data_IF_046890561246
#
_entry.id   IF_046890561246
#
_cell.length_a   1.000
_cell.length_b   1.000
_cell.length_c   1.000
_cell.angle_alpha   90.00
_cell.angle_beta   90.00
_cell.angle_gamma   90.00
#
_symmetry.space_group_name_H-M   'P 1'
#
loop_
_entity.id
_entity.type
_entity.pdbx_description
1 polymer ?
#
# COMPACT_ATOMS: atom_id res chain seq x y z
N UNK A 1 17.97 3.03 7.43
CA UNK A 1 16.95 2.57 8.13
C UNK A 1 16.78 2.93 9.53
N UNK A 2 16.29 3.48 10.41
CA UNK A 2 16.32 3.69 11.68
C UNK A 2 15.20 2.97 12.80
N UNK A 3 15.93 1.52 12.93
CA UNK A 3 15.30 0.24 13.58
C UNK A 3 14.54 0.76 14.88
N UNK A 4 14.90 1.70 15.78
CA UNK A 4 14.12 2.58 16.85
C UNK A 4 12.63 2.80 15.97
N UNK A 5 12.92 3.45 15.14
CA UNK A 5 11.56 4.57 14.39
C UNK A 5 10.38 3.84 14.18
N UNK A 6 11.27 2.12 13.15
CA UNK A 6 10.81 1.50 12.86
C UNK A 6 9.17 0.41 13.78
N UNK A 7 10.44 0.40 14.49
CA UNK A 7 9.78 -0.52 16.09
C UNK A 7 8.40 0.06 16.16
N UNK A 8 8.72 1.66 16.78
CA UNK A 8 7.50 2.08 17.39
C UNK A 8 6.66 2.26 16.31
N UNK A 9 6.94 2.83 15.31
CA UNK A 9 5.66 3.28 14.09
C UNK A 9 5.09 1.82 13.67
N UNK A 10 5.31 0.83 13.96
CA UNK A 10 4.83 -0.43 13.77
C UNK A 10 3.88 -0.49 14.82
N UNK A 11 4.16 -0.15 16.05
CA UNK A 11 3.07 -0.35 17.30
C UNK A 11 2.19 0.59 17.27
N UNK A 12 2.58 2.13 16.83
CA UNK A 12 1.27 2.87 16.13
C UNK A 12 0.64 2.15 14.86
N UNK A 13 0.84 1.75 14.19
CA UNK A 13 0.29 1.12 13.02
C UNK A 13 -0.78 0.44 13.42
N UNK A 14 -0.14 -0.57 14.25
CA UNK A 14 -0.91 -2.20 14.60
C UNK A 14 -2.03 -1.10 15.17
N UNK A 15 -1.96 -0.94 16.53
CA UNK A 15 -2.90 0.06 17.33
C UNK A 15 -4.00 1.07 16.32
N UNK A 16 -3.08 1.58 15.97
CA UNK A 16 -4.67 2.42 14.73
C UNK A 16 -5.20 1.61 13.63
N UNK A 17 -4.61 0.64 13.11
CA UNK A 17 -5.45 -0.50 12.49
C UNK A 17 -6.03 -1.76 12.96
N UNK A 18 -6.29 -1.88 14.37
CA UNK A 18 -7.04 -2.42 15.59
C UNK A 18 -8.11 -1.73 15.47
N UNK A 19 -8.06 -0.14 16.16
CA UNK A 19 -9.09 1.19 15.64
C UNK A 19 -9.68 0.85 15.09
N UNK A 20 -9.39 1.13 13.52
CA UNK A 20 -10.04 1.09 12.05
C UNK A 20 -10.51 -0.20 12.06
N UNK A 21 -10.40 -1.54 12.03
CA UNK A 21 -11.09 -2.34 12.24
C UNK A 21 -12.67 -2.42 12.94
N UNK A 22 -12.11 -2.48 14.56
CA UNK A 22 -12.97 -1.97 15.45
C UNK A 22 -14.24 -0.89 14.69
N UNK A 23 -14.00 0.06 14.27
CA UNK A 23 -14.58 1.43 14.00
C UNK A 23 -16.00 0.64 12.95
N UNK A 24 -14.54 0.43 11.87
CA UNK A 24 -15.28 -0.50 10.19
C UNK A 24 -16.01 -1.27 10.72
N UNK A 25 -16.12 -1.93 11.69
CA UNK A 25 -16.60 -3.43 11.56
C UNK A 25 -17.76 -3.48 13.10
N UNK A 26 -17.76 -2.65 13.89
CA UNK A 26 -18.72 -2.08 15.15
C UNK A 26 -20.17 -2.65 14.59
N UNK A 27 -20.76 -2.16 13.72
CA UNK A 27 -21.94 -2.20 13.32
C UNK A 27 -22.26 -3.52 12.84
N UNK A 28 -21.55 -4.66 12.19
CA UNK A 28 -21.42 -6.31 11.35
C UNK A 28 -21.54 -7.01 12.59
N UNK A 29 -20.61 -6.76 13.87
CA UNK A 29 -20.14 -7.85 14.77
C UNK A 29 -21.50 -8.75 15.06
N UNK A 30 -22.69 -7.99 15.17
CA UNK A 30 -24.08 -8.68 15.68
C UNK A 30 -25.08 -9.10 14.83
N UNK A 31 -24.86 -8.60 13.26
CA UNK A 31 -25.43 -9.57 12.39
C UNK A 31 -25.37 -10.75 11.96
N UNK A 32 -26.54 -11.60 12.19
CA UNK A 32 -26.90 -12.69 11.76
C UNK A 32 -27.22 -12.88 10.40
N UNK A 33 -25.97 -12.37 8.92
CA UNK A 33 -26.12 -12.61 7.74
C UNK A 33 -24.68 -13.41 7.00
N UNK A 34 -25.18 -14.49 6.48
CA UNK A 34 -23.99 -15.56 5.74
C UNK A 34 -22.87 -14.60 5.29
N UNK A 35 -23.89 -13.43 4.37
CA UNK A 35 -22.69 -12.12 3.97
C UNK A 35 -21.41 -11.36 4.49
N UNK A 36 -21.47 -11.61 6.17
CA UNK A 36 -20.74 -10.36 7.03
C UNK A 36 -19.67 -10.46 6.68
N UNK A 37 -18.93 -11.61 6.05
CA UNK A 37 -17.37 -11.22 6.03
C UNK A 37 -17.72 -10.15 5.11
N UNK A 38 -17.99 -10.32 4.00
CA UNK A 38 -17.64 -9.29 2.94
C UNK A 38 -18.30 -7.97 3.10
N UNK A 39 -19.49 -8.14 4.31
CA UNK A 39 -19.85 -6.33 4.84
C UNK A 39 -18.65 -5.82 5.88
N UNK A 40 -17.96 -6.76 6.53
CA UNK A 40 -17.04 -7.01 7.12
C UNK A 40 -15.89 -6.64 6.18
N UNK A 41 -15.44 -6.55 5.64
CA UNK A 41 -14.44 -6.31 4.46
C UNK A 41 -14.69 -5.62 3.31
N UNK A 42 -15.39 -5.68 2.47
CA UNK A 42 -16.01 -5.68 1.84
C UNK A 42 -17.10 -4.40 1.14
N UNK A 43 -17.24 -3.31 1.09
CA UNK A 43 -17.96 -2.90 -0.25
C UNK A 43 -16.81 -1.91 -0.33
N UNK A 44 -17.22 -1.29 -1.71
CA UNK A 44 -16.61 0.46 -2.35
C UNK A 44 -16.33 1.19 -1.48
N UNK A 45 -16.90 1.18 -0.19
CA UNK A 45 -17.38 2.71 0.70
C UNK A 45 -17.39 2.53 1.86
N UNK A 46 -17.41 1.16 2.50
CA UNK A 46 -17.15 0.69 3.44
C UNK A 46 -17.13 -0.55 4.13
N UNK A 47 -16.17 -1.05 4.99
CA UNK A 47 -15.29 -2.24 5.79
C UNK A 47 -13.58 -1.89 5.65
N UNK A 48 -13.16 -3.00 6.37
CA UNK A 48 -11.72 -2.95 6.69
C UNK A 48 -10.55 -3.25 5.54
N UNK A 49 -11.37 -3.95 4.37
CA UNK A 49 -10.22 -4.05 3.16
C UNK A 49 -10.94 -3.72 2.26
N UNK A 50 -11.73 -2.16 2.29
CA UNK A 50 -12.10 -1.75 1.29
C UNK A 50 -11.32 -1.05 0.40
N UNK A 51 -11.90 -0.85 -1.07
CA UNK A 51 -10.98 0.03 -1.96
C UNK A 51 -10.51 1.68 -1.93
N UNK A 52 -11.86 2.28 -0.74
CA UNK A 52 -11.68 3.67 -0.25
C UNK A 52 -10.43 3.59 0.83
N UNK A 53 -10.42 2.40 1.63
CA UNK A 53 -9.59 2.32 2.74
C UNK A 53 -8.29 2.55 1.91
N UNK A 54 -7.96 1.64 1.10
CA UNK A 54 -6.62 0.93 0.61
C UNK A 54 -5.80 2.91 -0.35
N UNK A 55 -7.23 2.95 -1.16
CA UNK A 55 -6.59 4.35 -1.89
C UNK A 55 -6.67 5.70 -0.98
N UNK A 56 -7.60 5.99 0.29
CA UNK A 56 -7.53 7.25 0.44
C UNK A 56 -6.12 7.29 2.62
N UNK A 57 -7.28 7.23 3.27
CA UNK A 57 -6.70 7.08 4.24
C UNK A 57 -5.61 6.07 4.34
N UNK A 58 -5.57 4.33 4.13
CA UNK A 58 -4.54 3.89 4.71
C UNK A 58 -3.45 4.64 3.97
N UNK A 59 -3.89 4.66 2.71
CA UNK A 59 -2.35 5.40 1.54
C UNK A 59 -1.41 7.08 2.37
N UNK A 60 -2.60 8.11 3.16
CA UNK A 60 -2.01 8.86 3.77
C UNK A 60 -1.19 8.01 5.03
N UNK A 61 -1.37 7.34 5.77
CA UNK A 61 -0.99 6.74 7.32
C UNK A 61 0.49 6.00 6.36
N UNK A 62 0.29 5.37 5.22
CA UNK A 62 1.46 4.71 4.91
C UNK A 62 2.53 5.81 4.20
N UNK A 63 1.96 6.66 3.60
CA UNK A 63 2.74 7.58 3.16
C UNK A 63 3.92 8.93 4.32
N UNK A 64 3.19 8.69 5.17
CA UNK A 64 3.72 9.11 6.96
C UNK A 64 4.41 8.61 7.34
N UNK A 65 4.39 6.76 7.48
CA UNK A 65 4.98 5.94 8.44
C UNK A 65 6.02 5.85 7.00
N UNK A 66 6.56 5.76 5.41
CA UNK A 66 7.47 5.82 4.77
C UNK A 66 8.41 6.70 5.01
N UNK A 67 7.84 7.98 5.10
CA UNK A 67 8.59 9.58 5.52
C UNK A 67 9.07 9.42 7.39
N UNK A 68 8.33 8.91 8.08
CA UNK A 68 9.07 8.66 9.24
C UNK A 68 10.51 7.74 9.52
N UNK A 69 10.06 6.47 8.95
CA UNK A 69 11.27 5.53 9.19
C UNK A 69 12.31 5.36 8.00
N UNK A 70 12.30 6.03 6.86
CA UNK A 70 13.34 6.43 6.27
C UNK A 70 14.42 7.77 6.21
N UNK A 71 13.71 8.61 7.62
CA UNK A 71 14.59 9.38 7.74
C UNK A 71 15.28 9.92 7.13
N UNK A 72 15.39 11.22 6.43
CA UNK A 72 16.60 11.75 5.48
C UNK A 72 18.46 11.68 6.63
N UNK A 73 18.44 10.36 5.59
CA UNK A 73 20.18 10.63 5.84
C UNK A 73 20.67 12.57 5.19
N UNK A 74 21.39 13.38 6.17
CA UNK A 74 21.80 14.46 5.95
C UNK A 74 22.39 14.25 4.56
N UNK A 75 22.60 15.29 4.26
CA UNK A 75 23.13 15.95 2.35
C UNK A 75 24.08 15.28 2.56
N UNK A 76 24.98 15.36 3.79
CA UNK A 76 26.18 15.17 4.08
C UNK A 76 26.94 13.92 4.01
N UNK A 77 25.78 12.84 4.09
CA UNK A 77 25.95 11.39 3.89
C UNK A 77 25.99 10.85 2.00
N UNK A 78 25.02 11.59 1.39
CA UNK A 78 24.96 11.54 -0.18
C UNK A 78 26.20 12.13 -0.62
N UNK A 79 26.87 13.02 0.08
CA UNK A 79 28.60 13.60 -0.58
C UNK A 79 29.55 11.99 0.08
N UNK A 80 29.12 11.80 0.86
CA UNK A 80 30.29 10.55 0.86
C UNK A 80 30.02 9.06 0.73
N UNK A 81 28.70 8.88 0.16
CA UNK A 81 28.49 7.36 -0.13
C UNK A 81 27.74 7.51 -1.70
N UNK A 82 28.70 6.17 -2.42
CA UNK A 82 28.23 5.98 -3.89
C UNK A 82 26.99 6.33 -4.46
N UNK A 83 26.33 7.47 -4.91
CA UNK A 83 24.96 7.54 -5.12
C UNK A 83 23.94 6.63 -5.73
N UNK A 84 24.60 6.01 -6.92
CA UNK A 84 23.66 4.68 -7.14
C UNK A 84 23.40 3.90 -6.39
N UNK A 85 24.32 3.91 -5.16
CA UNK A 85 24.17 2.92 -4.04
C UNK A 85 22.80 3.60 -3.31
N UNK A 86 22.87 4.95 -3.24
CA UNK A 86 21.92 4.96 -2.45
C UNK A 86 20.62 4.95 -2.91
N UNK A 87 20.23 5.51 -4.08
CA UNK A 87 19.21 5.32 -4.73
C UNK A 87 18.74 3.44 -4.57
N UNK A 88 19.70 2.53 -4.99
CA UNK A 88 19.41 0.89 -4.81
C UNK A 88 18.63 0.41 -3.57
N UNK A 89 19.67 1.24 -2.04
CA UNK A 89 19.29 1.32 -0.86
C UNK A 89 17.65 1.98 -0.90
N UNK A 90 17.01 2.94 -1.17
CA UNK A 90 16.59 3.88 -0.84
C UNK A 90 14.89 2.98 -1.75
N UNK A 91 15.35 2.52 -2.79
CA UNK A 91 13.87 1.73 -3.63
C UNK A 91 13.97 0.60 -2.46
N UNK A 92 15.12 -0.06 -2.51
CA UNK A 92 15.02 -1.45 -1.58
C UNK A 92 14.27 -1.39 0.03
N UNK A 93 14.12 0.38 0.70
CA UNK A 93 13.23 0.35 1.66
C UNK A 93 11.74 0.84 1.39
N UNK A 94 11.47 1.10 0.40
CA UNK A 94 9.97 1.13 0.10
C UNK A 94 9.63 -0.18 -0.34
N UNK A 95 10.32 -1.29 -0.70
CA UNK A 95 9.90 -2.51 -0.84
C UNK A 95 9.63 -2.81 0.61
N UNK A 96 10.34 -2.87 1.22
CA UNK A 96 10.51 -3.42 2.40
C UNK A 96 9.67 -3.09 3.59
N UNK A 97 9.05 -1.63 3.53
CA UNK A 97 8.10 -1.08 3.95
C UNK A 97 7.17 -1.28 4.05
N UNK A 98 6.35 -1.46 2.58
CA UNK A 98 5.46 -1.48 1.78
C UNK A 98 5.26 -3.21 2.01
N UNK A 99 6.08 -3.93 2.13
CA UNK A 99 5.58 -5.40 2.62
C UNK A 99 5.21 -5.48 3.75
N UNK A 100 6.28 -5.07 5.09
CA UNK A 100 5.70 -4.53 6.47
C UNK A 100 4.19 -4.00 6.57
N UNK A 101 4.33 -3.13 6.24
CA UNK A 101 2.74 -2.40 6.32
C UNK A 101 1.32 -3.26 5.27
N UNK A 102 1.61 -3.57 4.78
CA UNK A 102 0.53 -4.41 3.85
C UNK A 102 0.36 -5.70 4.96
N UNK A 103 1.62 -6.30 5.50
CA UNK A 103 1.00 -7.39 6.35
C UNK A 103 0.90 -6.88 7.46
N UNK A 104 0.74 -5.75 8.53
CA UNK A 104 -0.03 -5.22 9.25
C UNK A 104 -1.47 -5.41 9.05
N UNK A 105 -1.75 -4.05 8.43
CA UNK A 105 -2.80 -4.20 7.66
C UNK A 105 -3.95 -6.05 8.06
N UNK A 106 -2.85 -6.70 6.64
CA UNK A 106 -3.47 -8.23 6.45
C UNK A 106 -3.79 -8.73 8.34
N UNK A 107 -2.77 -8.75 8.85
CA UNK A 107 -2.72 -9.36 10.38
C UNK A 107 -3.52 -9.27 11.78
N UNK A 108 -3.97 -7.77 11.30
CA UNK A 108 -5.00 -7.11 12.25
C UNK A 108 -6.44 -7.52 11.82
N UNK A 109 -6.63 -7.28 10.32
CA UNK A 109 -7.39 -8.55 10.16
C UNK A 109 -8.02 -9.52 10.37
N UNK A 110 -6.67 -10.62 10.28
CA UNK A 110 -6.55 -12.18 10.30
C UNK A 110 -7.14 -12.30 12.15
N UNK A 111 -6.75 -11.14 12.70
CA UNK A 111 -6.81 -11.81 14.20
C UNK A 111 -8.07 -11.52 14.54
N UNK A 112 -8.19 -9.95 14.51
CA UNK A 112 -9.62 -9.33 14.45
C UNK A 112 -10.47 -10.64 14.03
N UNK A 113 -10.78 -10.54 12.95
CA UNK A 113 -12.01 -11.11 11.85
C UNK A 113 -11.96 -12.93 12.95
N UNK A 114 -11.23 -13.56 13.18
CA UNK A 114 -10.86 -14.88 14.02
C UNK A 114 -11.51 -14.37 15.16
N UNK A 115 -11.07 -13.36 15.80
CA UNK A 115 -11.78 -13.35 17.63
C UNK A 115 -13.11 -13.34 17.31
N UNK A 116 -14.19 -12.37 16.32
CA UNK A 116 -15.27 -11.94 16.68
C UNK A 116 -15.91 -13.34 15.76
N UNK A 117 -15.67 -13.95 14.56
CA UNK A 117 -16.37 -14.96 13.96
C UNK A 117 -16.30 -16.32 14.19
N UNK A 118 -15.03 -16.46 14.49
CA UNK A 118 -14.17 -17.92 15.12
C UNK A 118 -13.71 -18.71 13.96
N UNK A 119 -12.94 -19.41 14.21
CA UNK A 119 -11.83 -19.59 13.25
C UNK A 119 -12.80 -21.04 12.23
N UNK A 120 -13.53 -21.56 12.29
CA UNK A 120 -13.87 -23.15 11.64
C UNK A 120 -14.88 -21.89 10.17
N UNK A 121 -15.63 -21.32 11.05
CA UNK A 121 -16.20 -20.12 9.57
C UNK A 121 -15.36 -19.56 8.79
N UNK A 122 -14.51 -19.21 9.20
CA UNK A 122 -13.36 -18.60 8.26
C UNK A 122 -12.76 -19.68 7.46
N UNK A 123 -12.74 -20.53 7.56
CA UNK A 123 -11.60 -21.51 6.39
C UNK A 123 -12.84 -21.90 5.34
N UNK A 124 -14.20 -22.11 6.01
CA UNK A 124 -15.28 -22.62 5.19
C UNK A 124 -15.34 -21.54 3.79
N UNK A 125 -15.35 -20.37 4.57
CA UNK A 125 -15.62 -19.12 3.46
C UNK A 125 -14.10 -18.73 2.91
N UNK A 126 -12.76 -19.23 2.88
CA UNK A 126 -11.60 -19.57 2.56
C UNK A 126 -10.89 -17.75 2.81
N UNK A 127 -11.31 -17.41 3.92
CA UNK A 127 -11.26 -15.92 4.18
C UNK A 127 -9.80 -15.93 4.21
N UNK A 128 -8.71 -17.15 4.76
CA UNK A 128 -7.09 -16.73 4.64
C UNK A 128 -6.71 -16.66 3.51
N UNK A 129 -6.87 -17.35 2.48
CA UNK A 129 -6.82 -17.40 0.98
C UNK A 129 -6.62 -15.93 0.31
N UNK A 130 -7.86 -15.17 0.64
CA UNK A 130 -8.38 -14.00 0.32
C UNK A 130 -7.08 -12.78 0.68
N UNK A 131 -6.94 -12.97 2.03
CA UNK A 131 -6.26 -12.34 2.88
C UNK A 131 -4.96 -12.30 2.03
N UNK A 132 -4.11 -13.83 1.78
CA UNK A 132 -3.16 -13.66 1.18
C UNK A 132 -3.15 -13.13 0.08
N UNK A 133 -4.03 -13.15 -1.55
CA UNK A 133 -3.71 -12.85 -2.53
C UNK A 133 -4.22 -11.48 -1.99
N UNK A 134 -4.82 -10.68 -1.41
CA UNK A 134 -5.09 -9.36 -1.00
C UNK A 134 -3.81 -8.82 -0.32
N UNK A 135 -2.62 -9.10 0.51
CA UNK A 135 -1.70 -8.87 1.08
C UNK A 135 -0.67 -8.82 -0.21
N UNK A 136 -0.54 -9.86 -0.94
CA UNK A 136 0.35 -9.52 -1.83
C UNK A 136 0.47 -8.37 -2.68
N UNK A 137 -1.38 -8.42 -3.31
CA UNK A 137 -2.29 -7.05 -4.18
C UNK A 137 -1.27 -5.55 -3.45
N UNK A 138 -1.73 -5.64 -2.02
CA UNK A 138 -1.29 -4.29 -1.39
C UNK A 138 0.20 -3.87 -0.76
N UNK A 139 0.95 -5.01 -1.16
CA UNK A 139 2.30 -5.02 -1.09
C UNK A 139 3.14 -4.15 -2.16
N UNK A 140 2.40 -4.58 -3.36
CA UNK A 140 2.93 -4.30 -4.55
C UNK A 140 2.09 -2.48 -5.14
N UNK A 141 1.16 -2.18 -4.52
CA UNK A 141 0.64 -1.11 -4.68
C UNK A 141 0.64 -0.01 -3.69
N UNK A 142 1.32 -0.18 -2.32
CA UNK A 142 1.93 0.51 -1.62
C UNK A 142 3.85 0.92 -2.65
N UNK A 143 4.02 0.04 -2.80
CA UNK A 143 5.03 -0.16 -3.53
C UNK A 143 4.94 0.83 -4.80
N UNK A 144 4.71 0.66 -5.51
CA UNK A 144 4.13 1.81 -6.45
C UNK A 144 3.69 3.01 -5.91
N UNK A 145 2.99 3.25 -4.78
CA UNK A 145 2.85 4.74 -4.35
C UNK A 145 4.21 5.31 -3.62
N UNK A 146 4.72 4.33 -3.17
CA UNK A 146 6.48 4.84 -2.48
C UNK A 146 7.39 4.99 -3.53
N UNK A 147 7.32 4.53 -4.59
CA UNK A 147 7.98 4.88 -6.18
C UNK A 147 7.89 6.21 -6.49
N UNK A 148 6.42 6.61 -6.60
CA UNK A 148 5.94 7.75 -6.87
C UNK A 148 5.99 8.87 -6.30
N UNK A 149 6.19 8.57 -4.96
CA UNK A 149 7.05 9.61 -3.91
C UNK A 149 8.55 10.12 -4.09
N UNK A 150 9.04 9.02 -3.97
CA UNK A 150 10.44 8.86 -4.82
C UNK A 150 10.57 9.62 -5.97
N UNK A 151 10.03 9.70 -7.23
CA UNK A 151 10.01 10.12 -8.49
C UNK A 151 9.54 11.58 -8.19
N UNK A 152 8.88 12.13 -7.58
CA UNK A 152 7.51 13.01 -7.77
C UNK A 152 8.95 14.07 -6.79
N UNK A 153 8.86 13.77 -5.01
CA UNK A 153 10.37 14.32 -4.57
C UNK A 153 11.73 14.71 -5.26
N UNK A 154 12.03 13.68 -6.43
CA UNK A 154 13.39 14.11 -6.98
C UNK A 154 13.10 15.08 -7.91
N UNK A 155 12.20 15.01 -8.42
CA UNK A 155 11.66 15.98 -9.79
C UNK A 155 11.76 17.03 -9.14
N UNK A 156 11.31 17.19 -7.76
CA UNK A 156 10.49 18.83 -7.32
C UNK A 156 11.68 19.33 -6.29
N UNK A 157 12.45 18.10 -5.54
CA UNK A 157 13.71 18.46 -4.78
C UNK A 157 13.03 18.31 -3.12
N UNK A 158 11.97 18.49 -2.92
CA UNK A 158 10.88 18.44 -1.74
C UNK A 158 10.48 17.26 -1.82
N UNK A 159 10.76 16.54 -0.35
CA UNK A 159 9.94 15.21 0.11
C UNK A 159 8.43 15.90 0.66
N UNK A 160 8.24 17.29 1.02
CA UNK A 160 6.79 17.10 1.32
C UNK A 160 6.06 17.28 -0.21
N UNK A 161 6.56 18.48 -1.04
CA UNK A 161 5.42 18.14 -2.26
C UNK A 161 5.84 16.48 -2.72
N UNK A 162 6.78 15.42 -3.23
CA UNK A 162 6.52 14.34 -3.25
C UNK A 162 5.48 13.17 -2.13
N UNK A 163 4.95 13.78 -1.51
CA UNK A 163 4.08 13.27 -0.07
C UNK A 163 3.25 13.59 -0.47
N UNK A 164 2.55 15.06 -0.99
CA UNK A 164 1.26 15.07 -0.99
C UNK A 164 0.82 15.25 -2.41
N UNK A 165 1.63 15.35 -3.53
CA UNK A 165 1.68 14.84 -4.98
C UNK A 165 1.02 13.27 -5.16
N UNK A 166 1.98 12.77 -4.17
CA UNK A 166 1.24 11.20 -4.41
C UNK A 166 0.00 10.85 -3.80
N UNK A 167 -0.27 10.88 -2.71
CA UNK A 167 -1.73 11.49 -1.92
C UNK A 167 -2.59 11.78 -3.07
N UNK A 168 -2.25 12.70 -3.80
CA UNK A 168 -3.35 13.67 -4.45
C UNK A 168 -3.35 12.51 -6.10
N UNK A 169 -2.41 11.87 -6.51
CA UNK A 169 -2.06 10.64 -7.88
C UNK A 169 -2.96 9.59 -7.25
N UNK A 170 -2.95 9.05 -6.38
CA UNK A 170 -3.68 8.32 -5.32
C UNK A 170 -5.28 8.09 -5.44
N UNK A 171 -5.47 9.28 -4.93
CA UNK A 171 -6.50 9.63 -4.49
C UNK A 171 -6.95 10.05 -6.03
N UNK A 172 -6.51 10.82 -6.63
CA UNK A 172 -7.49 10.72 -8.14
C UNK A 172 -7.62 9.14 -8.70
N UNK A 173 -6.77 8.50 -8.85
CA UNK A 173 -6.79 7.26 -9.13
C UNK A 173 -8.03 6.71 -8.32
N UNK A 174 -8.40 6.36 -7.47
CA UNK A 174 -9.64 6.21 -6.67
C UNK A 174 -10.66 6.78 -7.05
N UNK A 175 -11.04 8.39 -7.42
CA UNK A 175 -12.17 9.07 -7.71
C UNK A 175 -12.02 8.42 -9.07
N UNK A 176 -11.34 8.65 -10.20
CA UNK A 176 -11.42 7.86 -11.99
C UNK A 176 -11.77 6.76 -11.71
N UNK A 177 -11.34 5.99 -11.00
CA UNK A 177 -11.58 4.20 -11.05
C UNK A 177 -13.08 3.94 -10.41
N UNK A 178 -13.60 4.88 -9.45
CA UNK A 178 -15.18 4.96 -9.19
C UNK A 178 -16.01 5.78 -9.90
N UNK A 179 -15.66 6.90 -10.57
CA UNK A 179 -16.37 7.66 -11.36
C UNK A 179 -16.62 6.49 -12.62
N UNK A 180 -15.31 6.37 -13.42
CA UNK A 180 -15.23 5.88 -14.94
C UNK A 180 -15.18 4.24 -14.54
N UNK A 181 -16.05 3.51 -15.10
CA UNK A 181 -16.31 2.01 -15.11
C UNK A 181 -15.63 1.79 -16.27
N UNK A 182 -15.41 2.07 -17.08
CA UNK A 182 -14.48 1.40 -18.04
C UNK A 182 -13.27 1.77 -18.18
N UNK A 183 -12.51 2.69 -16.79
CA UNK A 183 -11.28 3.32 -17.03
C UNK A 183 -10.54 2.34 -15.98
N UNK A 184 -9.54 1.68 -16.53
CA UNK A 184 -8.75 0.92 -15.12
C UNK A 184 -8.06 1.72 -14.18
N UNK A 185 -8.02 1.68 -13.17
CA UNK A 185 -6.72 2.43 -12.23
C UNK A 185 -6.27 1.16 -11.54
N UNK A 186 -4.65 1.49 -10.69
CA UNK A 186 -4.39 0.82 -9.95
C UNK A 186 -4.71 0.51 -8.59
N UNK A 187 -5.80 1.29 -8.81
CA UNK A 187 -6.89 1.27 -6.84
C UNK A 187 -7.89 0.03 -7.69
N UNK A 188 -8.24 -0.13 -8.73
CA UNK A 188 -9.15 -1.25 -9.01
C UNK A 188 -8.77 -2.84 -8.88
N UNK A 189 -7.26 -2.90 -9.00
CA UNK A 189 -6.79 -4.15 -9.02
C UNK A 189 -6.79 -4.73 -7.12
N UNK A 190 -7.08 -3.73 -6.49
CA UNK A 190 -7.28 -4.04 -4.85
C UNK A 190 -8.47 -4.61 -4.83
N UNK A 191 -9.55 -4.64 -5.32
CA UNK A 191 -10.52 -5.62 -5.71
C UNK A 191 -10.77 -7.27 -5.13
N UNK A 192 -8.91 -7.24 -5.03
CA UNK A 192 -8.62 -8.88 -4.28
C UNK A 192 -9.01 -10.05 -3.49
N UNK A 193 -9.13 -8.70 -2.31
CA UNK A 193 -10.07 -9.33 -1.40
C UNK A 193 -11.55 -9.81 -1.82
N UNK A 194 -12.33 -8.45 -2.06
CA UNK A 194 -13.48 -8.95 -2.40
C UNK A 194 -13.98 -10.48 -3.41
N UNK A 195 -13.09 -10.14 -4.41
CA UNK A 195 -13.44 -10.67 -5.78
C UNK A 195 -12.92 -12.57 -5.53
N UNK A 196 -12.10 -12.85 -4.60
CA UNK A 196 -11.53 -13.70 -4.56
C UNK A 196 -12.79 -14.48 -3.02
N UNK A 197 -12.98 -13.91 -2.20
CA UNK A 197 -14.48 -14.22 -1.63
C UNK A 197 -15.73 -14.52 -2.15
N UNK A 198 -16.09 -13.48 -2.96
CA UNK A 198 -17.43 -13.86 -3.94
C UNK A 198 -16.82 -15.10 -4.91
N UNK A 199 -15.44 -15.18 -5.06
CA UNK A 199 -15.04 -16.33 -6.32
C UNK A 199 -15.23 -15.95 -8.07
N UNK A 200 -15.35 -14.47 -7.71
CA UNK A 200 -16.11 -13.42 -9.26
C UNK A 200 -14.25 -13.87 -9.89
N UNK A 201 -13.34 -13.36 -8.75
CA UNK A 201 -11.98 -13.37 -9.70
C UNK A 201 -11.64 -14.90 -10.39
N UNK A 202 -11.25 -14.89 -11.61
CA UNK A 202 -10.77 -16.66 -12.25
C UNK A 202 -9.01 -16.64 -11.73
N UNK A 203 -8.43 -17.60 -11.87
CA UNK A 203 -7.24 -17.33 -11.02
C UNK A 203 -6.23 -16.74 -12.42
N UNK A 204 -6.61 -17.11 -13.31
CA UNK A 204 -5.94 -16.01 -14.93
C UNK A 204 -6.03 -14.33 -14.48
N UNK A 205 -7.53 -13.97 -14.09
CA UNK A 205 -7.96 -12.81 -13.96
C UNK A 205 -6.64 -12.51 -12.79
N UNK A 206 -6.53 -13.36 -11.53
CA UNK A 206 -5.87 -12.58 -10.43
C UNK A 206 -4.15 -12.62 -10.99
N UNK A 207 -4.04 -13.78 -11.99
CA UNK A 207 -2.50 -13.48 -12.24
C UNK A 207 -2.46 -12.67 -13.49
N UNK A 208 -3.23 -11.67 -14.09
CA UNK A 208 -3.19 -10.66 -14.63
C UNK A 208 -2.93 -9.38 -13.97
N UNK A 209 -3.90 -9.43 -13.00
CA UNK A 209 -3.58 -8.07 -11.93
C UNK A 209 -2.46 -8.07 -11.29
N UNK A 210 -1.85 -9.39 -10.63
CA UNK A 210 -0.51 -9.36 -10.32
C UNK A 210 0.79 -8.98 -11.72
N UNK A 211 0.55 -9.37 -12.34
CA UNK A 211 1.19 -8.75 -13.71
C UNK A 211 1.39 -7.49 -13.89
N UNK A 212 -0.07 -6.90 -14.06
CA UNK A 212 0.21 -5.70 -14.25
C UNK A 212 0.95 -4.93 -13.20
N UNK A 213 0.59 -5.09 -11.90
CA UNK A 213 0.94 -4.20 -11.03
C UNK A 213 2.63 -4.19 -10.95
N UNK A 214 2.81 -5.62 -11.68
CA UNK A 214 4.52 -6.09 -11.29
C UNK A 214 5.26 -4.59 -12.55
N UNK A 215 4.89 -4.91 -13.68
CA UNK A 215 5.40 -4.20 -14.63
C UNK A 215 5.10 -2.69 -14.53
N UNK A 216 4.27 -1.96 -13.54
CA UNK A 216 3.84 -1.00 -13.34
C UNK A 216 5.16 -0.08 -12.22
N UNK A 217 5.47 -1.43 -11.12
CA UNK A 217 6.23 -1.10 -10.86
C UNK A 217 7.98 -1.55 -10.85
N UNK A 218 8.03 -1.98 -12.03
CA UNK A 218 9.32 -2.58 -12.40
C UNK A 218 9.75 -0.99 -13.30
N UNK A 219 8.73 -0.70 -14.17
CA UNK A 219 8.66 1.27 -14.67
C UNK A 219 8.97 1.40 -13.68
N UNK A 220 8.07 1.94 -13.12
CA UNK A 220 8.74 3.49 -12.05
C UNK A 220 9.56 3.19 -11.02
N UNK A 221 10.25 1.69 -11.04
CA UNK A 221 11.50 1.62 -10.73
C UNK A 221 12.43 1.97 -11.34
N UNK A 222 12.64 1.89 -13.11
CA UNK A 222 13.31 2.58 -14.17
C UNK A 222 13.03 4.14 -13.97
N UNK A 223 11.86 4.35 -14.19
CA UNK A 223 11.73 6.10 -14.01
C UNK A 223 12.43 6.72 -12.95
N UNK A 224 12.56 6.32 -11.90
CA UNK A 224 13.25 7.03 -10.36
C UNK A 224 14.65 7.05 -10.62
N UNK A 225 14.97 5.48 -11.17
CA UNK A 225 16.74 5.80 -11.81
C UNK A 225 16.88 6.51 -12.80
N UNK A 226 16.22 6.93 -13.92
CA UNK A 226 16.31 7.78 -14.65
C UNK A 226 16.71 9.53 -14.39
N UNK A 227 15.33 9.78 -13.77
CA UNK A 227 15.06 11.14 -13.02
C UNK A 227 16.24 11.60 -11.93
N UNK A 228 16.55 10.21 -10.95
CA UNK A 228 17.71 10.32 -10.40
C UNK A 228 19.10 10.66 -11.22
N UNK A 229 19.49 10.16 -12.22
CA UNK A 229 20.50 10.37 -12.71
C UNK A 229 20.83 11.22 -13.82
N UNK A 230 19.46 11.92 -14.50
CA UNK A 230 19.35 13.54 -15.36
C UNK A 230 20.02 14.26 -14.13
N UNK A 231 19.18 14.22 -13.21
CA UNK A 231 19.84 15.42 -12.31
C UNK A 231 21.42 15.56 -11.86
N UNK A 232 21.67 14.37 -11.99
CA UNK A 232 23.22 14.59 -11.48
C UNK A 232 23.77 15.15 -12.99
N UNK A 233 23.78 15.59 -14.21
CA UNK A 233 24.10 16.17 -15.24
C UNK A 233 24.04 17.96 -14.73
N UNK A 234 24.27 18.76 -13.73
CA UNK A 234 24.96 19.84 -13.57
C UNK A 234 25.99 19.92 -13.72
N UNK A 235 26.54 20.72 -14.76
CA UNK A 235 28.24 20.81 -15.39
C UNK A 235 28.77 21.15 -14.27
N UNK A 236 30.14 20.55 -13.75
CA UNK A 236 31.05 21.06 -13.82
C UNK A 236 31.76 22.36 -14.34
N UNK A 237 30.67 23.42 -13.12
CA UNK A 237 31.58 24.84 -13.34
C UNK A 237 32.82 25.05 -12.95
N UNK A 238 33.93 24.90 -13.87
CA UNK A 238 35.55 25.43 -13.45
C UNK A 238 36.42 24.67 -12.35
#
# INVERSE_FOLDING_TARGET
>A
MNYRRVVIGFTVLISLYMFFWWVGNSTYIRMDDPKILLYMNGSSQMGYSSLLAYGTYYCLIYLAFLNFSISTESVIVLTRTNRKKFIHKYIGYIFIISLLFALVITIVNVVMTTLFLGYEYLIQERFYIACMFSWVSLFFFYSIVGLVMKAMSDLTKSNLIGLVSSFFIVSIFYFVGRSFHNVWTPVKDLIMFEGVLSNVLSNLMIAIIYLKQLIIAIGLCIIVRIIFNEKDMLPNEN
#
